data_IF_093894403127
#
_entry.id   IF_093894403127
#
_cell.length_a   1.000
_cell.length_b   1.000
_cell.length_c   1.000
_cell.angle_alpha   90.00
_cell.angle_beta   90.00
_cell.angle_gamma   90.00
#
_symmetry.space_group_name_H-M   'P 1'
#
loop_
_entity.id
_entity.type
_entity.pdbx_description
1 polymer ?
#
# COMPACT_ATOMS: atom_id res chain seq x y z
N UNK A 1 -16.94 -12.82 17.77
CA UNK A 1 -15.88 -12.54 18.37
C UNK A 1 -15.04 -14.05 18.96
N UNK A 2 -14.32 -14.40 19.28
CA UNK A 2 -13.69 -15.69 19.59
C UNK A 2 -11.99 -14.90 20.56
N UNK A 3 -11.63 -15.83 21.51
CA UNK A 3 -10.41 -15.33 21.89
C UNK A 3 -9.56 -16.72 21.33
N UNK A 4 -10.12 -17.97 20.72
CA UNK A 4 -9.33 -18.86 20.14
C UNK A 4 -9.39 -19.25 18.91
N UNK A 5 -8.47 -19.86 18.12
CA UNK A 5 -9.02 -20.29 16.93
C UNK A 5 -9.49 -21.22 17.23
N UNK A 6 -10.09 -21.69 15.87
CA UNK A 6 -10.74 -23.16 15.52
C UNK A 6 -9.49 -24.55 15.43
N UNK A 7 -9.56 -25.52 16.45
CA UNK A 7 -8.47 -26.70 16.50
C UNK A 7 -9.17 -27.83 15.64
N UNK A 8 -10.05 -27.84 15.25
CA UNK A 8 -11.24 -29.04 14.63
C UNK A 8 -10.90 -28.69 13.02
N UNK A 9 -11.31 -29.74 12.16
CA UNK A 9 -11.32 -29.25 10.69
C UNK A 9 -12.34 -28.97 10.48
N UNK A 10 -13.47 -29.20 11.01
CA UNK A 10 -15.18 -28.88 10.72
C UNK A 10 -15.59 -27.83 11.02
N UNK A 11 -14.67 -27.11 12.02
CA UNK A 11 -14.72 -25.24 12.55
C UNK A 11 -13.59 -25.04 11.97
N UNK A 12 -12.48 -25.41 11.30
CA UNK A 12 -11.55 -24.56 10.19
C UNK A 12 -12.61 -23.95 8.99
N UNK A 13 -13.68 -25.18 8.42
CA UNK A 13 -14.29 -24.79 7.39
C UNK A 13 -15.07 -23.91 7.77
N UNK A 14 -15.60 -23.91 8.52
CA UNK A 14 -16.28 -22.94 9.09
C UNK A 14 -16.37 -21.13 8.86
N UNK A 15 -14.83 -21.34 9.90
CA UNK A 15 -13.59 -20.02 10.09
C UNK A 15 -13.58 -19.73 8.49
N UNK A 16 -13.14 -20.56 7.66
CA UNK A 16 -13.03 -19.90 6.35
C UNK A 16 -13.95 -19.14 5.74
N UNK A 17 -15.46 -19.43 6.13
CA UNK A 17 -16.84 -18.87 5.77
C UNK A 17 -16.28 -16.76 6.22
N UNK A 18 -16.40 -16.44 7.27
CA UNK A 18 -15.69 -15.36 7.78
C UNK A 18 -14.89 -14.67 6.87
N UNK A 19 -15.34 -13.56 6.21
CA UNK A 19 -14.37 -13.19 5.31
C UNK A 19 -13.35 -12.32 6.00
N UNK A 20 -14.17 -11.31 6.83
CA UNK A 20 -13.05 -10.73 7.49
C UNK A 20 -12.57 -10.77 8.74
N UNK A 21 -11.74 -10.66 9.38
CA UNK A 21 -10.66 -10.99 10.50
C UNK A 21 -9.95 -9.65 10.88
N UNK A 22 -10.27 -9.47 12.13
CA UNK A 22 -9.59 -8.49 12.96
C UNK A 22 -8.79 -8.98 14.27
N UNK A 23 -8.33 -8.37 14.65
CA UNK A 23 -7.25 -9.34 15.51
C UNK A 23 -7.38 -7.54 16.83
N UNK A 24 -7.85 -7.97 17.53
CA UNK A 24 -8.33 -6.96 18.96
C UNK A 24 -7.87 -6.83 19.78
N UNK A 25 -6.14 -6.10 20.61
CA UNK A 25 -6.06 -6.18 21.70
C UNK A 25 -6.40 -5.17 22.33
N UNK A 26 -5.61 -5.52 23.40
CA UNK A 26 -6.04 -4.62 24.60
C UNK A 26 -5.51 -3.20 24.34
N UNK A 27 -6.27 -2.18 25.34
CA UNK A 27 -6.27 -0.63 24.97
C UNK A 27 -4.36 -0.51 25.37
N UNK A 28 -3.05 0.45 24.80
CA UNK A 28 -2.52 0.31 25.36
C UNK A 28 -2.19 1.42 26.02
N UNK A 29 -2.82 2.87 25.04
CA UNK A 29 -2.19 4.19 25.42
C UNK A 29 -3.48 4.45 26.90
N UNK A 30 -3.00 5.03 27.84
CA UNK A 30 -3.71 5.38 29.44
C UNK A 30 -4.73 6.50 28.97
N UNK A 31 -4.12 7.17 27.97
CA UNK A 31 -5.73 8.34 27.70
C UNK A 31 -6.89 7.47 26.70
N UNK A 32 -6.74 6.58 26.11
CA UNK A 32 -8.25 5.94 25.84
C UNK A 32 -8.47 5.05 26.67
N UNK A 33 -7.86 3.93 27.74
CA UNK A 33 -8.30 3.49 28.60
C UNK A 33 -9.01 4.42 29.61
N UNK A 34 -8.79 5.29 29.67
CA UNK A 34 -9.12 6.73 30.92
C UNK A 34 -10.49 6.94 30.11
N UNK A 35 -10.51 7.58 28.72
CA UNK A 35 -11.43 7.69 28.44
C UNK A 35 -12.75 6.68 28.27
N UNK A 36 -12.07 5.11 28.07
CA UNK A 36 -13.12 3.80 27.83
C UNK A 36 -13.61 3.71 29.70
N UNK A 37 -13.09 4.53 30.03
CA UNK A 37 -14.08 3.79 31.77
C UNK A 37 -14.36 5.28 31.86
N UNK A 38 -14.89 6.40 31.23
CA UNK A 38 -15.50 8.05 31.61
C UNK A 38 -16.71 7.95 30.79
N UNK A 39 -16.52 7.41 29.76
CA UNK A 39 -17.79 6.52 28.49
C UNK A 39 -18.87 6.51 28.82
N UNK A 40 -19.70 6.26 29.76
CA UNK A 40 -21.22 6.39 29.67
C UNK A 40 -22.42 6.87 28.50
N UNK A 41 -21.86 6.86 27.30
CA UNK A 41 -22.40 7.20 26.47
C UNK A 41 -22.98 6.23 25.82
N UNK A 42 -24.45 6.11 26.20
CA UNK A 42 -25.35 5.31 24.81
C UNK A 42 -24.81 5.48 23.43
N UNK A 43 -24.16 4.76 22.92
CA UNK A 43 -24.47 5.50 21.15
C UNK A 43 -25.62 5.51 20.81
N UNK A 44 -25.87 6.22 20.14
CA UNK A 44 -27.10 6.33 18.83
C UNK A 44 -27.08 5.60 18.24
N UNK A 45 -28.35 4.68 17.99
CA UNK A 45 -28.38 3.54 17.27
C UNK A 45 -29.02 3.98 15.85
N UNK A 46 -27.80 3.72 14.87
CA UNK A 46 -28.33 4.44 13.38
C UNK A 46 -29.15 2.61 13.04
N UNK A 47 -30.17 2.93 12.72
CA UNK A 47 -30.80 1.81 11.55
C UNK A 47 -31.13 1.96 9.90
N UNK A 48 -31.10 0.95 9.26
CA UNK A 48 -31.57 1.04 7.79
C UNK A 48 -32.92 -0.02 7.94
N UNK A 49 -33.40 0.23 7.19
CA UNK A 49 -34.57 -0.24 6.26
C UNK A 49 -34.05 -2.02 5.73
N UNK A 50 -34.76 -2.42 5.54
CA UNK A 50 -33.99 -3.54 4.39
C UNK A 50 -34.02 -3.75 3.04
N UNK A 51 -34.91 -2.66 2.69
CA UNK A 51 -34.98 -1.69 1.47
C UNK A 51 -34.07 -1.11 1.12
N UNK A 52 -33.56 -0.31 2.07
CA UNK A 52 -32.45 0.91 1.93
C UNK A 52 -30.84 0.01 1.91
N UNK A 53 -30.60 -1.10 2.90
CA UNK A 53 -30.06 -2.26 2.44
C UNK A 53 -29.29 -2.91 1.49
N UNK A 54 -31.09 -3.48 0.58
CA UNK A 54 -31.04 -4.10 -0.81
C UNK A 54 -30.34 -2.82 -1.81
N UNK A 55 -30.81 -1.91 -1.71
CA UNK A 55 -30.68 -0.44 -2.85
C UNK A 55 -29.08 -0.34 -2.50
N UNK A 56 -28.33 -0.29 -1.29
CA UNK A 56 -27.10 -0.17 -0.99
C UNK A 56 -25.83 -1.06 -1.61
N UNK A 57 -26.52 -2.41 -1.83
CA UNK A 57 -26.13 -3.74 -2.11
C UNK A 57 -26.57 -3.69 -3.95
N UNK A 58 -27.32 -2.67 -4.23
CA UNK A 58 -27.21 -2.64 -5.74
C UNK A 58 -26.27 -2.00 -6.29
N UNK A 59 -25.98 -1.01 -5.49
CA UNK A 59 -25.28 0.41 -6.04
C UNK A 59 -24.00 0.15 -5.65
N UNK A 60 -23.39 -0.48 -5.38
CA UNK A 60 -21.94 -1.50 -4.50
C UNK A 60 -21.65 -2.45 -5.83
N UNK A 61 -23.11 -3.07 -6.14
CA UNK A 61 -22.94 -4.23 -7.60
C UNK A 61 -22.63 -3.50 -8.42
N UNK A 62 -22.61 -2.11 -8.92
CA UNK A 62 -22.67 -1.11 -9.59
C UNK A 62 -21.00 -0.99 -9.64
N UNK A 63 -20.28 -0.76 -9.07
CA UNK A 63 -19.25 -0.41 -8.70
C UNK A 63 -18.47 -1.01 -9.74
N UNK A 64 -17.33 -0.71 -10.63
CA UNK A 64 -16.45 -1.38 -11.30
C UNK A 64 -15.47 -1.53 -10.93
N UNK A 65 -14.68 -2.86 -11.54
CA UNK A 65 -12.96 -3.67 -11.07
C UNK A 65 -12.47 -3.48 -12.29
N UNK A 66 -11.53 -2.34 -12.34
CA UNK A 66 -10.78 -1.95 -13.93
C UNK A 66 -9.61 -3.29 -13.96
N UNK A 67 -9.09 -3.68 -15.07
CA UNK A 67 -8.35 -4.89 -15.35
C UNK A 67 -6.70 -4.86 -14.45
N UNK A 68 -6.45 -3.33 -13.82
CA UNK A 68 -5.23 -3.47 -13.07
C UNK A 68 -5.53 -3.76 -12.01
N UNK A 69 -6.52 -4.49 -11.30
CA UNK A 69 -6.97 -4.36 -9.74
C UNK A 69 -7.04 -6.06 -9.91
N UNK A 70 -7.63 -6.39 -11.09
CA UNK A 70 -7.37 -8.22 -10.95
C UNK A 70 -6.01 -8.32 -10.57
N UNK A 71 -5.07 -7.97 -11.55
CA UNK A 71 -3.70 -8.18 -11.88
C UNK A 71 -2.30 -7.79 -10.52
N UNK A 72 -3.42 -7.05 -9.41
CA UNK A 72 -2.67 -6.84 -8.30
C UNK A 72 -3.34 -7.69 -7.23
N UNK A 73 -4.23 -7.86 -7.29
CA UNK A 73 -4.85 -9.41 -6.50
C UNK A 73 -4.14 -11.06 -7.00
N UNK A 74 -3.54 -10.75 -8.66
CA UNK A 74 -3.08 -12.06 -8.77
C UNK A 74 -1.53 -11.96 -8.48
N UNK A 75 -1.16 -10.58 -8.31
CA UNK A 75 0.32 -10.24 -7.91
C UNK A 75 0.20 -10.53 -6.19
N UNK A 76 -0.52 -10.25 -5.79
CA UNK A 76 -0.34 -10.24 -3.86
C UNK A 76 -0.70 -11.61 -4.12
N UNK A 77 -1.53 -12.31 -4.19
CA UNK A 77 -1.84 -13.66 -4.28
C UNK A 77 -0.10 -15.00 -4.71
N UNK A 78 0.41 -14.05 -5.56
CA UNK A 78 1.74 -14.84 -6.05
C UNK A 78 2.68 -14.66 -5.09
N UNK A 79 3.06 -13.61 -4.51
CA UNK A 79 3.70 -12.73 -3.30
C UNK A 79 3.40 -13.91 -2.13
N UNK A 80 2.08 -13.47 -1.65
CA UNK A 80 1.53 -14.54 -0.59
C UNK A 80 2.64 -16.35 -0.69
N UNK A 81 1.99 -16.40 -1.92
CA UNK A 81 2.37 -18.02 -1.97
C UNK A 81 3.77 -18.23 -1.97
N UNK A 82 4.28 -17.36 -2.00
CA UNK A 82 6.21 -18.02 -2.24
C UNK A 82 6.33 -17.49 -0.10
N UNK A 83 5.67 -17.17 0.17
CA UNK A 83 6.02 -16.82 1.73
C UNK A 83 5.12 -18.20 2.15
N UNK A 84 4.34 -19.21 1.73
CA UNK A 84 3.48 -20.02 2.08
C UNK A 84 2.11 -19.68 2.69
N UNK A 85 2.19 -18.45 2.39
CA UNK A 85 0.72 -17.78 3.02
C UNK A 85 -0.09 -18.26 2.08
N UNK A 86 -1.17 -19.08 1.97
CA UNK A 86 -2.45 -19.61 0.97
C UNK A 86 -3.93 -19.39 1.65
N UNK A 87 -4.31 -18.48 0.46
CA UNK A 87 -5.74 -18.15 1.03
C UNK A 87 -6.43 -18.87 -0.33
N UNK A 88 -7.69 -19.41 0.27
CA UNK A 88 -8.63 -20.07 -0.87
C UNK A 88 -8.93 -18.89 -1.50
N UNK A 89 -9.19 -19.81 -3.16
CA UNK A 89 -9.78 -19.24 -4.50
C UNK A 89 -11.27 -18.82 -4.01
N UNK A 90 -12.23 -19.41 -2.67
CA UNK A 90 -12.74 -18.01 -2.49
C UNK A 90 -12.93 -17.13 -1.97
N UNK A 91 -11.97 -17.35 -1.11
CA UNK A 91 -11.44 -15.84 0.27
C UNK A 91 -11.37 -14.81 -1.33
N UNK A 92 -10.48 -14.71 -2.42
CA UNK A 92 -10.19 -14.24 -3.46
C UNK A 92 -11.30 -13.52 -4.05
N UNK A 93 -12.45 -14.36 -4.42
CA UNK A 93 -13.50 -14.33 -5.10
C UNK A 93 -14.51 -13.55 -4.15
N UNK A 94 -14.73 -14.04 -2.97
CA UNK A 94 -15.26 -13.21 -2.11
C UNK A 94 -14.85 -12.02 -1.81
N UNK A 95 -13.83 -11.70 -1.51
CA UNK A 95 -12.91 -9.86 -1.63
C UNK A 95 -13.51 -9.37 -3.06
N UNK A 96 -13.70 -9.44 -3.85
CA UNK A 96 -14.01 -8.54 -5.09
C UNK A 96 -14.93 -7.80 -4.80
N UNK A 97 -16.57 -8.10 -4.29
CA UNK A 97 -17.62 -7.54 -3.40
C UNK A 97 -17.09 -6.54 -2.07
N UNK A 98 -16.48 -7.11 -1.53
CA UNK A 98 -15.88 -5.95 -0.42
C UNK A 98 -14.70 -5.09 -0.82
N UNK A 99 -14.13 -5.28 -1.75
CA UNK A 99 -13.35 -4.10 -2.60
C UNK A 99 -14.34 -3.09 -3.29
N UNK A 100 -15.48 -3.53 -3.88
CA UNK A 100 -16.52 -2.57 -4.17
C UNK A 100 -17.19 -1.97 -3.12
N UNK A 101 -17.40 -2.70 -2.03
CA UNK A 101 -18.13 -1.84 -0.88
C UNK A 101 -17.02 -1.18 -0.24
N UNK A 102 -16.02 -1.35 -0.12
CA UNK A 102 -15.05 -0.28 0.36
C UNK A 102 -15.01 0.93 -0.73
N UNK A 103 -14.98 0.56 -1.60
CA UNK A 103 -14.81 1.76 -2.77
C UNK A 103 -16.07 3.00 -2.86
N UNK A 104 -17.01 1.94 -2.49
CA UNK A 104 -18.41 2.44 -2.45
C UNK A 104 -18.83 3.60 -1.45
N UNK A 105 -18.19 3.02 -0.29
CA UNK A 105 -18.27 3.70 0.95
C UNK A 105 -17.18 4.97 0.81
N UNK A 106 -16.20 5.18 0.52
CA UNK A 106 -15.30 5.96 -0.03
C UNK A 106 -16.16 7.17 -0.96
N UNK A 107 -16.79 6.77 -1.58
CA UNK A 107 -17.25 7.55 -2.71
C UNK A 107 -17.21 7.56 -4.23
N UNK A 108 -16.64 6.33 -4.58
CA UNK A 108 -15.71 6.27 -5.71
C UNK A 108 -17.00 5.48 -6.57
N UNK A 109 -16.50 5.16 -7.63
CA UNK A 109 -17.35 4.62 -8.63
C UNK A 109 -16.38 3.15 -9.35
N UNK A 110 -15.18 3.21 -8.83
CA UNK A 110 -14.42 2.07 -9.17
C UNK A 110 -13.53 1.67 -8.62
N UNK A 111 -13.20 0.43 -8.46
CA UNK A 111 -12.17 -0.05 -7.40
C UNK A 111 -10.90 0.32 -7.53
N UNK A 112 -10.20 1.54 -6.99
CA UNK A 112 -8.37 1.65 -7.25
C UNK A 112 -7.62 0.59 -6.40
N UNK A 113 -6.26 1.21 -6.85
CA UNK A 113 -4.99 0.49 -6.12
C UNK A 113 -4.77 0.29 -4.77
N UNK A 114 -5.97 1.77 -3.88
CA UNK A 114 -5.47 1.95 -2.85
C UNK A 114 -6.54 0.92 -2.29
N UNK A 115 -7.91 0.15 -2.52
CA UNK A 115 -8.72 -0.38 -2.05
C UNK A 115 -7.92 -2.10 -1.70
N UNK A 116 -7.29 -2.36 -2.47
CA UNK A 116 -6.64 -3.19 -2.17
C UNK A 116 -5.73 -3.76 -0.63
N UNK A 117 -5.41 -2.82 -0.23
CA UNK A 117 -4.79 -2.70 1.29
C UNK A 117 -5.73 -3.49 1.91
N UNK A 118 -7.67 -3.01 1.75
CA UNK A 118 -8.09 -4.04 2.89
C UNK A 118 -8.12 -5.41 2.65
N UNK A 119 -7.43 -5.87 1.39
CA UNK A 119 -7.26 -7.60 2.10
C UNK A 119 -6.62 -7.62 2.99
N UNK A 120 -5.64 -6.72 3.69
CA UNK A 120 -4.93 -7.11 4.73
C UNK A 120 -5.93 -7.82 5.59
N UNK A 121 -7.10 -7.79 5.94
CA UNK A 121 -8.25 -7.54 6.71
C UNK A 121 -8.98 -9.58 6.31
N UNK A 122 -8.47 -10.12 4.98
CA UNK A 122 -8.96 -11.65 4.33
C UNK A 122 -8.16 -11.81 4.10
N UNK A 123 -6.59 -11.81 3.74
CA UNK A 123 -6.07 -13.20 3.22
C UNK A 123 -5.07 -13.86 3.96
N UNK A 124 -5.46 -13.60 5.55
CA UNK A 124 -4.42 -14.71 6.67
C UNK A 124 -5.72 -15.40 7.04
N UNK A 125 -4.57 -17.04 7.64
CA UNK A 125 -5.77 -17.31 8.39
C UNK A 125 -5.19 -17.52 9.69
N UNK A 126 -4.10 -17.30 10.38
CA UNK A 126 -3.56 -17.48 11.17
C UNK A 126 -3.20 -16.17 11.78
N UNK A 127 -3.75 -15.45 12.76
CA UNK A 127 -3.51 -13.84 13.38
C UNK A 127 -1.42 -13.68 13.40
N UNK A 128 -0.90 -14.66 13.63
CA UNK A 128 0.86 -14.50 13.31
C UNK A 128 1.27 -14.37 11.65
N UNK A 129 0.03 -14.65 11.05
CA UNK A 129 0.18 -14.17 9.16
C UNK A 129 0.22 -12.84 9.35
N UNK A 130 -0.91 -12.17 9.85
CA UNK A 130 -1.56 -10.77 9.34
C UNK A 130 -0.56 -9.83 9.25
N UNK A 131 0.90 -9.81 9.57
CA UNK A 131 1.55 -8.58 9.83
C UNK A 131 2.48 -9.03 8.17
N UNK A 132 2.69 -10.23 8.58
CA UNK A 132 3.23 -10.57 6.51
C UNK A 132 2.29 -10.43 5.47
N UNK A 133 1.00 -10.78 5.83
CA UNK A 133 0.60 -10.20 4.65
C UNK A 133 0.13 -8.54 4.52
N UNK A 134 0.12 -7.73 5.31
CA UNK A 134 0.16 -6.40 5.60
C UNK A 134 0.95 -5.84 5.18
N UNK A 135 2.22 -6.48 5.24
CA UNK A 135 3.62 -5.75 4.78
C UNK A 135 3.64 -6.16 3.35
N UNK A 136 3.26 -7.44 2.84
CA UNK A 136 3.60 -7.76 1.27
C UNK A 136 2.70 -7.28 0.77
N UNK A 137 1.10 -6.99 1.15
CA UNK A 137 0.28 -6.31 0.19
C UNK A 137 0.86 -4.78 0.33
N UNK A 138 1.45 -4.04 1.55
CA UNK A 138 2.35 -2.42 1.28
C UNK A 138 3.34 -2.81 0.67
N UNK A 139 4.36 -3.60 0.65
CA UNK A 139 5.41 -3.27 -0.38
C UNK A 139 5.20 -3.39 -2.04
N UNK A 140 4.07 -4.51 -2.03
CA UNK A 140 3.60 -4.41 -3.77
C UNK A 140 2.59 -2.66 -4.33
N UNK A 141 2.06 -2.82 -3.25
CA UNK A 141 1.29 -0.87 -3.77
C UNK A 141 1.81 -0.02 -3.89
N UNK A 142 2.82 0.45 -2.86
CA UNK A 142 3.35 1.27 -2.21
C UNK A 142 4.92 1.51 -2.22
N UNK A 143 5.13 0.02 -2.79
CA UNK A 143 7.22 -0.68 -2.49
C UNK A 143 7.53 0.87 -3.60
N UNK A 144 7.31 1.37 -5.15
CA UNK A 144 7.87 1.58 -5.31
C UNK A 144 7.90 3.80 -5.23
N UNK A 145 6.02 3.72 -4.39
CA UNK A 145 6.31 5.30 -4.26
C UNK A 145 6.61 5.51 -3.25
N UNK A 146 7.08 4.88 -2.04
CA UNK A 146 8.23 5.17 -0.97
C UNK A 146 9.64 5.07 -1.16
N UNK A 147 9.91 4.25 -2.14
CA UNK A 147 11.34 4.06 -3.00
C UNK A 147 11.81 4.98 -3.73
N UNK A 148 11.01 5.78 -4.15
CA UNK A 148 10.51 6.79 -5.84
C UNK A 148 10.59 8.55 -4.34
N UNK A 149 10.41 8.45 -3.32
CA UNK A 149 10.29 9.27 -2.76
C UNK A 149 11.55 9.81 -1.71
N UNK A 150 11.94 8.48 -1.16
CA UNK A 150 13.29 8.04 -0.70
C UNK A 150 14.57 8.75 -1.98
N UNK A 151 14.39 8.21 -3.12
CA UNK A 151 15.42 8.86 -3.89
C UNK A 151 15.51 10.04 -4.65
N UNK A 152 13.77 10.77 -4.40
CA UNK A 152 13.96 12.04 -4.99
C UNK A 152 14.53 12.80 -3.93
N UNK A 153 14.32 12.28 -2.42
CA UNK A 153 14.94 13.03 -1.26
C UNK A 153 15.95 12.80 -1.28
N UNK A 154 17.18 11.91 -1.83
CA UNK A 154 18.14 11.43 -1.88
C UNK A 154 19.00 12.53 -2.64
N UNK A 155 18.33 12.46 -3.72
CA UNK A 155 18.64 13.68 -5.24
C UNK A 155 18.78 14.75 -4.83
N UNK A 156 18.16 15.66 -3.38
CA UNK A 156 18.01 16.72 -3.53
C UNK A 156 19.05 16.79 -2.54
N UNK A 157 19.19 16.11 -1.46
CA UNK A 157 20.49 16.06 -0.54
C UNK A 157 22.05 16.08 -1.12
N UNK A 158 22.45 15.04 -1.90
CA UNK A 158 23.14 14.93 -2.72
C UNK A 158 23.66 16.53 -3.57
N UNK A 159 22.11 17.13 -4.12
CA UNK A 159 22.91 18.62 -4.73
C UNK A 159 23.27 19.42 -3.82
N UNK A 160 22.37 19.60 -2.37
CA UNK A 160 22.56 20.75 -1.63
C UNK A 160 23.75 20.77 -1.20
N UNK A 161 24.07 19.50 -0.93
CA UNK A 161 26.01 18.89 -0.56
C UNK A 161 26.72 19.90 -1.99
N UNK A 162 26.66 19.15 -2.57
CA UNK A 162 26.97 19.53 -3.82
C UNK A 162 27.06 21.08 -4.11
N UNK A 163 26.23 22.44 -3.74
CA UNK A 163 25.86 23.37 -4.11
C UNK A 163 26.60 24.08 -2.58
N UNK A 164 27.27 23.94 -1.63
CA UNK A 164 27.95 24.30 -0.34
C UNK A 164 29.31 25.11 -1.36
N UNK A 165 29.47 26.26 -0.31
CA UNK A 165 30.83 26.82 -0.61
C UNK A 165 32.05 26.02 -0.45
N UNK A 166 33.09 25.55 -1.04
CA UNK A 166 34.16 24.85 -1.35
C UNK A 166 35.42 25.80 -0.86
N UNK A 167 35.92 25.51 -0.62
CA UNK A 167 37.45 26.58 0.22
C UNK A 167 38.30 26.31 -1.18
N UNK A 168 38.48 24.98 -2.42
CA UNK A 168 39.44 25.19 -3.29
C UNK A 168 38.72 24.80 -4.54
N UNK A 169 39.08 25.05 -5.88
CA UNK A 169 38.43 24.71 -7.06
C UNK A 169 38.77 23.09 -7.54
N UNK A 170 39.81 22.49 -6.30
CA UNK A 170 39.79 21.15 -6.99
C UNK A 170 38.97 20.07 -5.86
N UNK A 171 38.97 20.81 -4.37
CA UNK A 171 37.57 19.90 -4.41
C UNK A 171 35.59 20.05 -4.65
N UNK A 172 35.86 21.67 -5.02
CA UNK A 172 34.64 21.48 -6.09
C UNK A 172 34.92 20.77 -6.92
N UNK A 173 35.41 20.50 -7.69
CA UNK A 173 35.48 19.39 -8.93
C UNK A 173 35.67 18.57 -8.32
N UNK A 174 35.94 17.64 -7.56
CA UNK A 174 35.68 16.67 -7.01
C UNK A 174 33.84 16.50 -6.46
N UNK A 175 33.48 16.98 -5.78
CA UNK A 175 32.35 17.02 -5.10
C UNK A 175 31.27 17.18 -6.75
N UNK A 176 31.73 17.93 -7.52
CA UNK A 176 30.54 17.51 -8.79
C UNK A 176 30.65 16.00 -9.70
N UNK A 177 32.03 15.45 -9.85
CA UNK A 177 32.33 14.03 -10.07
C UNK A 177 31.38 13.51 -9.27
N UNK A 178 31.55 13.31 -7.80
CA UNK A 178 31.25 12.39 -7.29
C UNK A 178 29.09 12.89 -7.00
N UNK A 179 28.71 14.21 -7.27
CA UNK A 179 27.51 14.23 -7.26
C UNK A 179 26.91 13.54 -8.76
N UNK A 180 27.49 13.91 -9.69
CA UNK A 180 26.59 13.49 -11.23
C UNK A 180 27.32 11.69 -10.79
N UNK A 181 27.76 11.20 -10.43
CA UNK A 181 28.32 9.61 -9.94
C UNK A 181 26.91 8.95 -9.06
N UNK A 182 27.32 9.75 -8.32
CA UNK A 182 25.26 9.48 -7.06
C UNK A 182 24.49 9.80 -8.12
N UNK A 183 23.84 10.57 -8.93
CA UNK A 183 23.02 11.11 -9.28
C UNK A 183 22.92 10.04 -10.54
N UNK A 184 23.73 9.60 -11.27
CA UNK A 184 23.35 8.59 -12.44
C UNK A 184 23.03 7.46 -11.80
N UNK A 185 23.76 6.82 -10.49
CA UNK A 185 23.11 5.34 -9.87
C UNK A 185 21.85 5.72 -9.40
N UNK A 186 21.44 6.85 -9.09
CA UNK A 186 20.00 6.98 -8.30
C UNK A 186 19.13 6.45 -9.73
N UNK A 187 19.54 7.29 -10.94
CA UNK A 187 18.49 7.55 -11.99
C UNK A 187 18.47 6.15 -12.95
N UNK A 188 19.46 5.18 -12.51
CA UNK A 188 19.54 3.76 -13.05
C UNK A 188 18.47 3.05 -11.93
N UNK A 189 18.64 3.25 -10.96
CA UNK A 189 17.55 2.88 -9.57
C UNK A 189 16.09 3.01 -10.10
N UNK A 190 15.78 4.03 -10.46
CA UNK A 190 14.77 4.77 -10.93
C UNK A 190 14.25 4.46 -12.32
N UNK A 191 14.79 3.74 -13.55
CA UNK A 191 14.78 3.41 -14.45
C UNK A 191 14.87 1.69 -14.25
N UNK A 192 15.14 0.98 -13.08
CA UNK A 192 14.73 -0.40 -12.93
C UNK A 192 13.38 -0.24 -12.06
N UNK A 193 12.81 0.71 -11.34
CA UNK A 193 11.68 0.63 -10.96
C UNK A 193 10.75 0.85 -11.92
N UNK A 194 10.85 2.24 -12.74
CA UNK A 194 10.12 2.08 -14.39
C UNK A 194 9.67 0.67 -14.65
N UNK A 195 11.28 -0.05 -15.26
CA UNK A 195 10.83 -1.74 -15.73
C UNK A 195 10.51 -2.43 -14.64
N UNK A 196 10.11 -2.75 -14.03
CA UNK A 196 9.07 -3.13 -12.61
C UNK A 196 8.01 -3.08 -12.64
N UNK A 197 7.86 -1.55 -12.83
CA UNK A 197 6.20 -1.23 -13.03
C UNK A 197 5.68 -1.34 -14.09
N UNK A 198 6.17 -1.47 -15.53
CA UNK A 198 5.85 -1.72 -16.52
C UNK A 198 5.77 -3.02 -17.22
N UNK A 199 6.25 -4.21 -16.58
CA UNK A 199 6.40 -5.83 -16.51
C UNK A 199 4.99 -6.13 -15.53
N UNK A 200 5.07 -5.50 -14.30
CA UNK A 200 3.88 -5.33 -13.92
C UNK A 200 1.93 -4.94 -14.14
N UNK A 201 1.92 -4.30 -15.17
CA UNK A 201 1.37 -3.57 -15.98
C UNK A 201 0.80 -1.93 -14.85
N UNK A 202 1.76 -1.10 -14.46
CA UNK A 202 1.25 -0.57 -13.21
C UNK A 202 1.27 0.94 -13.98
N UNK A 203 0.83 1.76 -13.45
CA UNK A 203 1.10 2.99 -13.97
C UNK A 203 2.62 3.71 -13.61
N UNK A 204 2.78 4.64 -14.48
CA UNK A 204 4.28 5.20 -14.62
C UNK A 204 4.95 6.12 -14.67
N UNK A 205 3.46 7.48 -14.43
CA UNK A 205 3.18 8.13 -14.37
C UNK A 205 4.20 9.09 -13.42
N UNK A 206 4.10 8.34 -11.80
CA UNK A 206 4.93 9.03 -11.04
C UNK A 206 6.11 9.02 -11.24
N UNK A 207 6.65 7.82 -11.39
CA UNK A 207 8.21 7.03 -11.88
C UNK A 207 8.45 8.23 -12.77
N UNK A 208 8.00 8.33 -13.88
CA UNK A 208 8.33 9.48 -14.86
C UNK A 208 8.57 10.71 -14.47
N UNK A 209 7.78 11.16 -13.69
CA UNK A 209 7.08 12.88 -13.29
C UNK A 209 8.78 12.73 -12.40
N UNK A 210 8.97 11.37 -11.10
CA UNK A 210 10.37 11.99 -10.38
C UNK A 210 11.60 12.11 -11.35
N UNK A 211 11.35 10.71 -12.33
CA UNK A 211 12.80 10.87 -12.45
C UNK A 211 13.17 12.02 -13.39
N UNK A 212 12.09 12.67 -14.63
CA UNK A 212 12.22 14.14 -14.84
C UNK A 212 12.40 14.99 -13.83
N UNK A 213 12.39 14.92 -13.04
CA UNK A 213 12.70 16.30 -11.28
C UNK A 213 14.29 15.77 -11.37
N UNK A 214 14.55 14.39 -11.12
CA UNK A 214 15.92 14.57 -10.75
C UNK A 214 16.83 14.24 -11.98
N UNK A 215 16.37 14.26 -13.36
CA UNK A 215 17.04 14.70 -14.58
C UNK A 215 17.15 16.47 -14.83
N UNK A 216 16.20 16.94 -13.98
CA UNK A 216 16.15 18.69 -14.32
C UNK A 216 17.44 18.90 -13.45
N UNK A 217 17.15 18.27 -11.91
CA UNK A 217 18.69 18.05 -10.86
C UNK A 217 19.53 18.19 -11.58
N UNK A 218 20.03 17.59 -12.12
CA UNK A 218 21.20 17.01 -12.74
C UNK A 218 21.90 17.94 -14.23
N UNK A 219 21.00 18.85 -14.76
CA UNK A 219 20.80 19.75 -15.89
C UNK A 219 21.56 20.84 -15.21
N UNK A 220 20.41 21.83 -14.02
CA UNK A 220 20.95 22.88 -13.63
C UNK A 220 22.42 22.61 -12.97
N UNK A 221 22.71 21.70 -12.06
CA UNK A 221 24.44 21.63 -12.03
C UNK A 221 25.14 21.76 -12.89
N UNK A 222 24.53 21.26 -14.41
CA UNK A 222 25.69 21.12 -14.91
C UNK A 222 25.53 23.00 -15.78
N UNK A 223 24.81 23.07 -15.80
CA UNK A 223 24.30 24.96 -16.31
C UNK A 223 25.28 25.76 -15.09
N UNK A 224 25.50 25.64 -13.97
CA UNK A 224 26.21 26.48 -13.45
C UNK A 224 27.28 26.07 -13.12
N UNK A 225 28.12 26.02 -13.81
CA UNK A 225 29.55 25.18 -13.60
C UNK A 225 30.41 25.51 -15.22
#
# INVERSE_FOLDING_TARGET
>A
ASNELPEEEELTALYDRFLLRFVVGYIAEDFRFLRMLESQKQAERTTLSLAELEDLQNQVQAVSIPSHVYRGIADIRRELNKKNIVASDRRYHQSLALLQAHAFLEGEKEVAEKDLFFLEHVLWRDPAEHEQVRTTIRDLILGYEEEISELLYESREIRDSATRPWATSDEKARALIEFHTKLRNILAKVDQIVDKAKRLGRPVERVNTVRTEIEQLQKQMLEQF
#
